data_IF_805834315128
#
_entry.id   IF_805834315128
#
_cell.length_a   1.000
_cell.length_b   1.000
_cell.length_c   1.000
_cell.angle_alpha   90.00
_cell.angle_beta   90.00
_cell.angle_gamma   90.00
#
_symmetry.space_group_name_H-M   'P 1'
#
loop_
_entity.id
_entity.type
_entity.pdbx_description
1 polymer ?
#
# COMPACT_ATOMS: atom_id res chain seq x y z
N UNK A 1 -8.82 3.79 -9.25
CA UNK A 1 -9.25 2.51 -8.36
C UNK A 1 -10.28 2.90 -7.25
N UNK A 2 -11.16 2.12 -6.86
CA UNK A 2 -11.67 2.10 -5.69
C UNK A 2 -11.73 1.67 -4.45
N UNK A 3 -11.96 2.49 -3.50
CA UNK A 3 -11.72 1.73 -2.14
C UNK A 3 -12.99 1.41 -1.37
N UNK A 4 -13.34 0.53 -0.98
CA UNK A 4 -14.88 -0.27 -0.77
C UNK A 4 -14.80 0.78 0.61
N UNK A 5 -15.95 1.37 0.73
CA UNK A 5 -16.65 1.79 2.35
C UNK A 5 -17.92 1.01 2.37
N UNK A 6 -18.22 0.42 3.73
CA UNK A 6 -17.44 0.47 4.57
C UNK A 6 -16.18 -0.26 4.50
N UNK A 7 -15.10 -0.51 5.33
CA UNK A 7 -13.75 -1.34 5.14
C UNK A 7 -14.67 -2.59 5.00
N UNK A 8 -13.96 -3.43 4.28
CA UNK A 8 -13.90 -4.96 4.26
C UNK A 8 -13.17 -5.56 5.98
N UNK A 9 -13.93 -6.11 6.40
CA UNK A 9 -13.04 -6.33 7.38
C UNK A 9 -12.14 -7.65 7.17
N UNK A 10 -11.33 -8.42 7.78
CA UNK A 10 -10.32 -9.27 7.92
C UNK A 10 -11.29 -11.05 7.61
N UNK A 11 -12.28 -11.26 7.85
CA UNK A 11 -13.25 -12.06 7.93
C UNK A 11 -13.82 -11.97 6.51
N UNK A 12 -14.03 -10.75 5.93
CA UNK A 12 -15.40 -10.87 4.95
C UNK A 12 -14.05 -10.56 3.33
N UNK A 13 -12.43 -10.12 4.16
CA UNK A 13 -11.86 -10.72 3.23
C UNK A 13 -11.20 -12.37 2.96
N UNK A 14 -11.25 -13.01 4.06
CA UNK A 14 -11.34 -14.03 4.00
C UNK A 14 -12.09 -14.96 2.91
N UNK A 15 -13.41 -14.68 3.50
CA UNK A 15 -14.74 -15.56 2.41
C UNK A 15 -14.66 -14.95 1.18
N UNK A 16 -14.47 -13.80 0.99
CA UNK A 16 -14.49 -13.31 -0.50
C UNK A 16 -13.12 -13.63 -1.32
N UNK A 17 -12.04 -14.43 -0.30
CA UNK A 17 -10.75 -14.49 -1.42
C UNK A 17 -9.82 -13.22 -1.77
N UNK A 18 -9.86 -12.57 -1.06
CA UNK A 18 -9.69 -11.14 -1.26
C UNK A 18 -8.25 -10.87 -1.14
N UNK A 19 -7.18 -11.75 -1.90
CA UNK A 19 -5.69 -11.61 -1.51
C UNK A 19 -5.38 -10.67 -2.81
N UNK A 20 -4.18 -9.55 -3.03
CA UNK A 20 -3.42 -9.48 -4.26
C UNK A 20 -3.58 -10.28 -5.66
N UNK A 21 -4.30 -9.74 -6.67
CA UNK A 21 -4.33 -10.54 -7.78
C UNK A 21 -5.88 -10.83 -7.71
N UNK A 22 -6.50 -11.11 -6.67
CA UNK A 22 -7.91 -11.41 -6.95
C UNK A 22 -9.16 -10.86 -7.79
N UNK A 23 -9.66 -11.42 -8.29
CA UNK A 23 -10.60 -10.58 -9.49
C UNK A 23 -11.91 -10.85 -9.01
N UNK A 24 -12.32 -9.42 -8.50
CA UNK A 24 -14.06 -9.15 -8.08
C UNK A 24 -15.11 -8.83 -9.06
N UNK A 25 -16.11 -9.17 -9.05
CA UNK A 25 -17.03 -8.06 -9.74
C UNK A 25 -18.14 -7.35 -8.73
N UNK A 26 -18.40 -6.34 -8.84
CA UNK A 26 -19.68 -5.52 -8.22
C UNK A 26 -20.19 -4.53 -8.81
N UNK A 27 -20.96 -4.28 -8.12
CA UNK A 27 -21.44 -2.61 -8.34
C UNK A 27 -20.93 -1.76 -7.18
N UNK A 28 -20.22 -0.69 -7.58
CA UNK A 28 -19.40 0.57 -7.31
C UNK A 28 -20.53 1.72 -7.57
N UNK A 29 -20.42 2.69 -6.43
CA UNK A 29 -20.65 3.86 -7.07
C UNK A 29 -19.94 4.63 -5.73
N UNK A 30 -19.59 6.09 -6.36
CA UNK A 30 -18.91 6.82 -5.54
C UNK A 30 -19.54 7.02 -3.95
N UNK A 31 -19.30 7.36 -2.75
CA UNK A 31 -19.51 7.78 -1.42
C UNK A 31 -19.84 8.84 -1.32
N UNK A 32 -21.21 8.98 -0.76
CA UNK A 32 -22.71 10.30 -0.38
C UNK A 32 -20.98 11.57 0.51
N UNK A 33 -20.64 10.67 0.99
CA UNK A 33 -18.68 11.21 1.83
C UNK A 33 -17.95 11.62 1.55
N UNK A 34 -17.65 11.22 0.20
CA UNK A 34 -16.46 11.58 -0.44
C UNK A 34 -15.95 12.73 0.10
N UNK A 35 -14.39 12.81 0.67
CA UNK A 35 -13.85 13.94 0.88
C UNK A 35 -12.53 13.82 0.32
N UNK A 36 -12.24 15.23 -0.30
CA UNK A 36 -10.66 14.99 -0.85
C UNK A 36 -9.79 15.11 0.43
N UNK A 37 -8.40 14.10 0.03
CA UNK A 37 -8.18 13.65 -1.31
C UNK A 37 -8.55 12.20 -1.23
N UNK A 38 -9.35 11.84 -0.67
CA UNK A 38 -10.44 10.48 -0.36
C UNK A 38 -11.31 9.99 -1.95
N UNK A 39 -11.29 10.85 -3.05
CA UNK A 39 -12.03 10.33 -4.24
C UNK A 39 -12.15 8.96 -4.50
N UNK A 40 -11.23 8.20 -3.65
CA UNK A 40 -11.89 6.85 -4.06
C UNK A 40 -12.84 5.61 -3.50
N UNK A 41 -13.34 6.48 -2.45
CA UNK A 41 -14.24 6.30 -1.56
C UNK A 41 -15.27 5.94 -2.27
N UNK A 42 -15.47 4.68 -2.50
CA UNK A 42 -17.21 3.80 -3.10
C UNK A 42 -17.23 2.85 -1.95
N UNK A 43 -19.28 3.34 -1.78
CA UNK A 43 -19.86 2.29 -1.64
C UNK A 43 -19.80 1.00 -2.56
N UNK A 44 -20.34 -0.29 -1.97
CA UNK A 44 -20.41 -1.35 -2.79
C UNK A 44 -21.40 -2.18 -2.73
N UNK A 45 -21.57 -3.08 -3.22
CA UNK A 45 -22.96 -4.36 -3.58
C UNK A 45 -22.61 -5.31 -4.32
N UNK A 46 -23.20 -6.67 -3.98
CA UNK A 46 -22.85 -7.35 -4.73
C UNK A 46 -21.49 -7.98 -5.24
N UNK A 47 -20.51 -7.94 -3.93
CA UNK A 47 -19.44 -8.32 -4.54
C UNK A 47 -18.96 -9.70 -5.06
N UNK A 48 -18.50 -10.83 -5.73
CA UNK A 48 -18.24 -11.88 -6.21
C UNK A 48 -16.94 -12.23 -6.31
N UNK A 49 -16.07 -12.69 -6.17
CA UNK A 49 -14.94 -13.51 -6.63
C UNK A 49 -14.51 -14.38 -7.50
N UNK A 50 -13.78 -14.50 -8.45
CA UNK A 50 -13.88 -14.85 -10.05
C UNK A 50 -12.43 -15.46 -10.24
N UNK A 51 -11.91 -16.01 -8.96
CA UNK A 51 -10.37 -16.19 -8.90
C UNK A 51 -9.62 -14.97 -8.86
N UNK A 52 -8.39 -16.10 -9.25
CA UNK A 52 -6.84 -14.85 -9.37
C UNK A 52 -6.66 -14.62 -10.67
N UNK A 53 -6.19 -13.76 -11.00
CA UNK A 53 -5.26 -13.54 -12.39
C UNK A 53 -3.88 -14.04 -12.06
N UNK A 54 -3.77 -14.15 -13.43
CA UNK A 54 -2.10 -14.25 -13.44
C UNK A 54 -1.27 -13.38 -12.69
N UNK A 55 0.15 -13.54 -12.49
CA UNK A 55 1.15 -13.11 -12.02
C UNK A 55 1.73 -11.61 -12.88
N UNK A 56 1.27 -12.10 -14.40
CA UNK A 56 1.99 -11.20 -15.51
C UNK A 56 0.78 -10.35 -15.51
N UNK A 57 -0.22 -10.86 -15.51
CA UNK A 57 -1.96 -9.48 -15.36
C UNK A 57 -1.95 -9.02 -14.43
N UNK A 58 -1.81 -9.23 -13.68
CA UNK A 58 -1.73 -8.49 -12.06
C UNK A 58 -0.59 -6.98 -12.35
N UNK A 59 0.85 -7.94 -12.52
CA UNK A 59 2.15 -6.91 -13.24
C UNK A 59 1.70 -5.83 -14.03
N UNK A 60 1.22 -6.28 -14.86
CA UNK A 60 0.39 -5.43 -15.87
C UNK A 60 -0.44 -4.23 -15.54
N UNK A 61 -1.54 -4.74 -14.76
CA UNK A 61 -2.27 -3.88 -14.08
C UNK A 61 -1.78 -2.90 -13.10
N UNK A 62 -0.68 -2.94 -12.41
CA UNK A 62 -0.18 -2.44 -11.52
C UNK A 62 1.14 -1.01 -12.25
N UNK A 63 1.08 -1.99 -13.58
CA UNK A 63 2.60 -1.24 -14.54
C UNK A 63 1.58 0.00 -15.01
N UNK A 64 0.46 -0.26 -15.75
CA UNK A 64 -0.36 0.76 -16.20
C UNK A 64 -0.85 1.96 -15.40
N UNK A 65 -0.82 1.61 -14.04
CA UNK A 65 -1.26 2.70 -13.26
C UNK A 65 0.23 3.38 -12.33
N UNK A 66 0.99 2.53 -12.48
CA UNK A 66 2.27 2.77 -11.80
C UNK A 66 2.87 4.65 -11.81
N UNK A 67 3.24 5.39 -10.85
CA UNK A 67 3.69 6.75 -11.13
C UNK A 67 5.39 6.25 -10.44
N UNK A 68 6.45 7.07 -11.34
CA UNK A 68 7.83 7.45 -10.83
C UNK A 68 7.76 7.85 -9.41
N UNK A 69 7.50 8.83 -8.71
CA UNK A 69 7.20 9.20 -7.84
C UNK A 69 6.06 9.61 -7.20
N UNK A 70 6.31 9.85 -5.77
CA UNK A 70 4.88 10.62 -4.89
C UNK A 70 4.63 11.47 -5.59
N UNK A 71 5.13 12.42 -5.71
CA UNK A 71 4.95 14.15 -6.23
C UNK A 71 3.87 13.60 -7.16
N UNK A 72 4.35 13.07 -8.45
CA UNK A 72 3.60 12.87 -9.64
C UNK A 72 2.52 12.09 -9.24
N UNK A 73 1.97 11.24 -8.42
CA UNK A 73 1.51 9.96 -8.20
C UNK A 73 0.30 10.98 -7.40
N UNK A 74 0.31 11.65 -6.32
CA UNK A 74 -0.61 12.77 -5.80
C UNK A 74 -0.59 13.86 -6.24
N UNK A 75 0.16 14.55 -7.11
CA UNK A 75 -0.04 15.78 -8.09
C UNK A 75 0.44 17.10 -7.11
N UNK A 76 1.37 16.79 -6.06
CA UNK A 76 1.87 18.09 -5.34
C UNK A 76 3.15 18.08 -5.31
N UNK A 77 3.71 18.81 -4.66
CA UNK A 77 5.25 18.99 -4.48
C UNK A 77 5.57 19.05 -2.95
N UNK A 78 6.62 18.35 -2.84
CA UNK A 78 7.20 17.79 -1.31
C UNK A 78 8.78 18.04 -1.34
N UNK A 79 8.63 19.11 -0.61
CA UNK A 79 10.26 19.84 -0.64
C UNK A 79 11.17 18.73 0.09
N UNK A 80 10.80 17.69 1.07
CA UNK A 80 11.73 16.86 1.87
C UNK A 80 10.83 15.53 1.53
N UNK A 81 11.08 14.65 2.03
CA UNK A 81 10.69 13.18 1.83
C UNK A 81 10.22 13.28 3.40
N UNK A 82 8.84 13.79 3.57
CA UNK A 82 8.22 13.85 4.60
C UNK A 82 7.15 12.69 4.77
N UNK A 83 6.76 12.06 5.59
CA UNK A 83 5.43 11.10 6.24
C UNK A 83 4.18 11.74 6.25
N UNK A 84 3.84 12.97 6.65
CA UNK A 84 2.68 13.68 6.52
C UNK A 84 2.73 14.81 5.60
N UNK A 85 1.78 14.84 4.53
CA UNK A 85 1.89 15.54 3.81
C UNK A 85 0.50 16.50 4.56
N UNK A 86 1.12 17.88 4.30
CA UNK A 86 0.32 18.98 5.08
C UNK A 86 -0.92 19.26 4.15
N UNK A 87 -1.95 19.84 5.06
CA UNK A 87 -3.71 19.86 4.54
C UNK A 87 -3.38 20.72 3.12
N UNK A 88 -2.58 21.60 3.32
CA UNK A 88 -2.88 22.96 2.03
C UNK A 88 -1.82 22.40 0.81
N UNK A 89 -1.30 21.44 0.85
CA UNK A 89 -1.16 21.07 -0.49
C UNK A 89 -1.95 20.31 -1.40
N UNK A 90 -3.10 19.83 -0.84
CA UNK A 90 -4.41 19.36 -1.51
C UNK A 90 -3.95 18.31 -2.80
N UNK A 91 -3.49 16.95 -1.98
CA UNK A 91 -3.51 16.19 -3.13
C UNK A 91 -4.86 15.75 -4.15
N UNK A 92 -4.44 14.92 -4.85
CA UNK A 92 -5.34 14.68 -5.95
C UNK A 92 -6.19 13.51 -5.85
N UNK A 93 -5.89 12.58 -5.30
CA UNK A 93 -6.00 11.38 -4.41
C UNK A 93 -5.39 10.76 -3.37
N UNK A 94 -5.69 9.78 -2.87
CA UNK A 94 -4.96 9.27 -1.77
C UNK A 94 -4.49 7.75 -1.64
N UNK A 95 -4.63 7.21 -3.02
CA UNK A 95 -4.17 6.14 -3.24
C UNK A 95 -3.60 5.89 -4.47
N UNK A 96 -2.26 5.70 -4.27
CA UNK A 96 -1.00 5.75 -5.69
C UNK A 96 -0.23 4.35 -5.86
N UNK A 97 0.07 3.79 -6.92
CA UNK A 97 1.05 3.08 -7.14
C UNK A 97 2.46 3.72 -7.70
N UNK A 98 3.53 3.44 -6.43
CA UNK A 98 4.67 3.79 -7.45
C UNK A 98 5.18 2.40 -7.98
N UNK A 99 5.93 1.96 -8.94
CA UNK A 99 6.97 1.74 -9.47
C UNK A 99 8.26 2.15 -8.69
N UNK A 100 9.23 1.24 -8.14
CA UNK A 100 10.19 1.50 -7.65
C UNK A 100 11.80 0.32 -7.71
N UNK A 101 12.94 0.72 -7.51
CA UNK A 101 13.96 -0.03 -7.61
C UNK A 101 13.61 -1.64 -6.52
N UNK A 102 13.70 -2.80 -6.84
CA UNK A 102 13.62 -3.38 -5.68
C UNK A 102 15.05 -3.50 -4.76
N UNK A 103 15.90 -3.00 -4.78
CA UNK A 103 17.15 -2.73 -4.01
C UNK A 103 16.84 -1.60 -3.04
N UNK A 104 16.42 -0.58 -3.63
CA UNK A 104 16.09 0.74 -2.93
C UNK A 104 14.93 -0.04 -1.79
N UNK A 105 14.36 -0.86 -1.78
CA UNK A 105 13.36 -1.08 -0.68
C UNK A 105 14.03 -2.04 -0.03
N UNK A 106 13.10 -1.87 1.62
CA UNK A 106 13.73 -2.74 2.69
C UNK A 106 12.75 -2.65 3.71
N UNK A 107 12.46 -3.37 4.19
CA UNK A 107 11.58 -3.42 5.45
C UNK A 107 11.95 -3.78 6.47
N UNK A 108 11.94 -3.05 7.79
CA UNK A 108 12.49 -3.06 9.13
C UNK A 108 11.63 -3.50 10.37
N UNK A 109 12.27 -4.01 11.32
CA UNK A 109 11.44 -3.93 12.43
C UNK A 109 10.99 -2.46 13.07
N UNK A 110 10.12 -2.46 13.48
CA UNK A 110 9.52 -1.07 13.83
C UNK A 110 9.77 -0.59 15.56
N UNK A 111 10.87 0.26 15.96
CA UNK A 111 11.57 0.53 17.14
C UNK A 111 11.20 0.47 18.45
N UNK A 112 9.67 1.14 18.38
CA UNK A 112 8.82 1.35 18.77
C UNK A 112 7.65 0.62 19.52
N UNK A 113 7.28 -0.57 18.77
CA UNK A 113 6.42 -1.69 18.43
C UNK A 113 7.19 -2.97 17.67
N UNK A 114 7.47 -3.72 18.17
CA UNK A 114 8.07 -5.26 17.72
C UNK A 114 7.75 -5.48 17.28
N UNK A 115 5.89 -5.58 17.42
CA UNK A 115 5.29 -6.23 16.51
C UNK A 115 4.96 -5.32 15.15
N UNK A 116 4.98 -4.65 15.01
CA UNK A 116 4.92 -3.87 13.27
C UNK A 116 6.48 -3.88 12.86
N UNK A 117 6.07 -3.32 11.73
CA UNK A 117 7.42 -3.48 10.46
C UNK A 117 6.87 -1.96 10.06
N UNK A 118 7.96 -1.28 9.55
CA UNK A 118 8.16 -0.17 8.42
C UNK A 118 9.08 -0.15 7.52
N UNK A 119 8.35 0.26 6.21
CA UNK A 119 9.01 0.72 4.87
C UNK A 119 10.02 1.73 4.80
N UNK A 120 11.27 1.30 4.03
CA UNK A 120 12.12 2.21 3.51
C UNK A 120 11.66 1.88 2.03
N UNK A 121 12.17 3.33 1.33
CA UNK A 121 12.65 2.77 -0.29
C UNK A 121 12.88 4.52 -0.94
N UNK A 122 13.22 4.51 -2.21
CA UNK A 122 13.60 5.39 -2.63
C UNK A 122 12.79 5.81 -4.47
N UNK A 123 11.81 6.48 -4.18
CA UNK A 123 11.45 6.97 -5.50
C UNK A 123 12.14 7.23 -6.83
N UNK A 124 11.11 7.28 -7.53
CA UNK A 124 11.84 7.53 -8.96
C UNK A 124 12.82 8.63 -9.16
N UNK A 125 12.72 9.91 -8.71
CA UNK A 125 13.46 11.17 -8.32
C UNK A 125 14.36 11.07 -7.42
N UNK A 126 14.70 9.71 -6.70
CA UNK A 126 15.70 9.92 -5.88
C UNK A 126 15.59 10.08 -4.28
N UNK A 127 14.24 10.78 -3.76
CA UNK A 127 13.52 10.97 -2.45
C UNK A 127 13.72 9.15 -1.59
N UNK A 128 14.10 9.86 -0.34
CA UNK A 128 14.49 8.80 0.25
C UNK A 128 13.11 8.39 1.38
N UNK A 129 11.89 7.65 0.82
CA UNK A 129 10.79 7.59 2.63
C UNK A 129 11.27 6.75 3.01
N UNK A 130 11.38 6.62 4.60
CA UNK A 130 11.74 6.61 5.83
C UNK A 130 10.72 6.02 7.05
N UNK A 131 10.50 4.89 7.37
CA UNK A 131 9.66 4.78 9.14
C UNK A 131 8.53 4.64 8.20
N UNK A 132 8.29 4.42 7.20
CA UNK A 132 6.65 4.38 6.61
C UNK A 132 6.11 3.24 7.19
N UNK A 133 4.47 3.22 7.79
CA UNK A 133 4.03 2.34 8.29
C UNK A 133 3.50 1.15 7.30
N UNK A 134 3.46 0.12 7.83
CA UNK A 134 3.04 -0.65 6.90
C UNK A 134 1.57 -1.20 7.26
N UNK A 135 1.05 -0.95 6.46
CA UNK A 135 -0.92 -1.51 6.63
C UNK A 135 -1.10 -2.54 5.73
N UNK A 136 -0.67 -3.37 5.03
CA UNK A 136 -0.89 -4.46 4.64
C UNK A 136 -0.99 -5.63 5.33
N UNK A 137 -2.57 -5.76 5.13
CA UNK A 137 -3.11 -6.87 6.16
C UNK A 137 -2.19 -8.36 5.90
N UNK A 138 -1.55 -8.94 5.05
CA UNK A 138 -0.84 -9.87 4.55
C UNK A 138 0.44 -9.78 5.17
N UNK A 139 0.96 -8.48 5.32
CA UNK A 139 2.22 -8.43 5.96
C UNK A 139 2.07 -8.61 7.40
N UNK A 140 1.29 -7.92 7.85
CA UNK A 140 0.90 -7.50 9.47
C UNK A 140 0.77 -9.44 9.51
N UNK A 141 -0.08 -9.92 9.07
CA UNK A 141 -0.12 -11.15 9.48
C UNK A 141 0.87 -12.39 9.69
N UNK A 142 1.68 -11.67 8.63
CA UNK A 142 2.97 -12.93 8.30
C UNK A 142 3.95 -12.32 9.69
N UNK A 143 3.88 -11.30 10.08
CA UNK A 143 4.83 -10.95 11.30
C UNK A 143 3.79 -11.68 12.37
N UNK A 144 2.62 -11.31 12.53
CA UNK A 144 1.78 -12.31 13.69
C UNK A 144 2.53 -13.37 14.09
N UNK A 145 2.96 -14.33 12.50
CA UNK A 145 2.85 -15.55 12.58
C UNK A 145 4.65 -15.99 12.93
N UNK A 146 5.31 -15.58 12.61
CA UNK A 146 6.79 -15.91 12.50
C UNK A 146 7.51 -14.63 13.04
N UNK A 147 7.09 -13.57 13.37
CA UNK A 147 7.82 -12.41 13.96
C UNK A 147 8.45 -11.15 13.03
N UNK A 148 8.70 -10.20 13.35
CA UNK A 148 9.16 -9.11 12.61
C UNK A 148 10.49 -9.38 12.21
N UNK A 149 11.09 -9.86 13.14
CA UNK A 149 13.03 -10.08 12.83
C UNK A 149 13.17 -11.05 11.38
N UNK A 150 12.21 -11.57 11.74
CA UNK A 150 12.10 -13.03 10.57
C UNK A 150 11.43 -12.10 9.42
N UNK A 151 10.23 -11.79 9.34
CA UNK A 151 10.05 -11.58 8.15
C UNK A 151 10.72 -9.88 7.20
N UNK A 152 11.57 -9.35 8.18
CA UNK A 152 12.89 -8.56 7.43
C UNK A 152 13.40 -9.23 6.91
N UNK A 153 14.17 -9.98 7.34
CA UNK A 153 15.06 -11.13 7.03
C UNK A 153 14.45 -11.64 5.56
N UNK A 154 13.90 -12.23 5.50
CA UNK A 154 13.04 -12.69 4.37
C UNK A 154 12.66 -11.94 3.46
N UNK A 155 11.99 -10.82 3.60
CA UNK A 155 11.17 -9.88 2.77
C UNK A 155 12.87 -9.50 1.65
N UNK A 156 13.75 -9.23 2.67
CA UNK A 156 15.09 -8.70 1.98
C UNK A 156 15.57 -9.39 0.86
N UNK A 157 16.10 -10.79 1.20
CA UNK A 157 16.30 -11.39 0.50
C UNK A 157 15.65 -11.20 -0.85
N UNK A 158 14.40 -11.82 -1.10
CA UNK A 158 13.00 -11.93 -1.88
C UNK A 158 13.22 -10.56 -2.64
N UNK A 159 12.96 -9.34 -1.91
CA UNK A 159 12.84 -8.07 -2.76
C UNK A 159 13.79 -7.86 -3.72
N UNK A 160 15.30 -8.45 -2.91
CA UNK A 160 16.48 -7.53 -4.35
C UNK A 160 16.66 -8.36 -4.98
N UNK A 161 16.16 -9.77 -5.48
CA UNK A 161 15.97 -10.81 -6.56
C UNK A 161 14.99 -10.47 -7.38
N UNK A 162 14.06 -9.65 -7.44
CA UNK A 162 13.25 -9.16 -8.05
C UNK A 162 13.39 -8.00 -9.43
N UNK A 163 12.56 -8.14 -10.83
CA UNK A 163 12.90 -7.58 -11.80
C UNK A 163 12.27 -6.54 -11.50
N UNK A 164 10.76 -6.39 -10.53
CA UNK A 164 9.72 -5.49 -10.50
C UNK A 164 9.43 -5.19 -9.01
N UNK A 165 9.00 -4.11 -8.48
CA UNK A 165 8.50 -4.17 -7.01
C UNK A 165 7.76 -2.40 -7.52
N UNK A 166 6.66 -2.84 -7.22
CA UNK A 166 5.77 -1.86 -6.52
C UNK A 166 5.16 -1.78 -5.34
N UNK A 167 4.86 -0.46 -5.20
CA UNK A 167 4.38 -0.06 -3.99
C UNK A 167 3.18 0.54 -3.64
N UNK A 168 2.15 0.12 -3.41
CA UNK A 168 0.89 0.85 -2.82
C UNK A 168 0.80 1.72 -1.49
N UNK A 169 0.66 3.03 -2.09
CA UNK A 169 0.98 3.72 -1.07
C UNK A 169 -0.62 4.25 -1.11
N UNK A 170 -0.85 4.85 0.09
CA UNK A 170 -1.99 5.59 0.68
C UNK A 170 -1.70 6.79 1.43
N UNK A 171 -2.65 7.69 1.75
CA UNK A 171 -3.06 9.10 2.81
C UNK A 171 -4.18 8.20 3.90
N UNK A 172 -2.91 8.78 4.70
CA UNK A 172 -4.36 8.23 6.22
C UNK A 172 -5.65 9.86 6.07
N UNK A 173 -6.84 9.54 6.65
CA UNK A 173 -7.51 10.49 6.74
C UNK A 173 -6.82 11.65 7.83
N UNK A 174 -7.15 12.51 7.87
CA UNK A 174 -6.52 13.70 8.57
C UNK A 174 -6.86 13.26 10.12
N UNK A 175 -5.20 13.30 10.68
CA UNK A 175 -4.74 13.26 11.78
C UNK A 175 -3.67 14.08 12.38
N UNK A 176 -3.79 14.67 13.38
CA UNK A 176 -2.75 14.95 14.45
C UNK A 176 -2.03 14.16 15.36
N UNK A 177 -0.92 14.14 15.41
CA UNK A 177 0.13 13.68 15.86
C UNK A 177 0.41 14.06 17.13
N UNK A 178 0.95 13.04 18.22
CA UNK A 178 1.10 14.01 19.52
C UNK A 178 2.12 14.91 19.66
N UNK A 179 2.50 15.23 18.65
CA UNK A 179 4.22 16.47 18.37
C UNK A 179 3.49 17.35 17.81
N UNK A 180 2.16 17.16 17.71
CA UNK A 180 1.08 18.65 16.98
C UNK A 180 1.09 18.51 15.77
N UNK A 181 1.69 18.04 15.05
CA UNK A 181 1.96 17.53 13.70
C UNK A 181 0.82 17.12 12.87
N UNK A 182 0.18 17.99 12.04
CA UNK A 182 -1.37 17.33 11.64
C UNK A 182 -1.10 17.25 10.01
N UNK A 183 -2.16 16.84 9.68
CA UNK A 183 -1.70 16.03 7.62
C UNK A 183 -2.13 14.83 7.58
N UNK A 184 -2.11 14.26 6.29
CA UNK A 184 -2.25 12.97 5.56
C UNK A 184 -1.83 12.32 6.06
N UNK A 185 -0.86 11.07 6.46
CA UNK A 185 -0.02 10.59 6.69
C UNK A 185 0.33 9.54 5.86
N UNK A 186 1.30 9.05 5.08
CA UNK A 186 1.94 8.31 4.16
C UNK A 186 2.49 6.57 4.63
N UNK A 187 1.36 5.84 4.28
CA UNK A 187 1.40 4.41 4.52
C UNK A 187 1.35 3.42 3.59
N UNK A 188 2.54 2.46 3.48
CA UNK A 188 2.22 1.13 2.60
C UNK A 188 0.85 0.46 3.19
N UNK A 189 0.74 0.62 1.82
CA UNK A 189 -0.97 -0.71 1.59
C UNK A 189 -0.60 -1.51 1.45
N UNK A 190 0.60 -2.06 0.01
CA UNK A 190 1.35 -3.26 -0.11
C UNK A 190 2.31 -3.61 -1.03
N UNK A 191 2.92 -4.43 -0.90
CA UNK A 191 4.19 -4.43 -1.89
C UNK A 191 4.47 -5.09 -2.36
N UNK A 192 4.43 -5.58 -3.26
CA UNK A 192 4.02 -6.22 -4.94
C UNK A 192 5.20 -6.76 -5.64
N UNK A 193 5.91 -7.62 -5.55
CA UNK A 193 7.09 -8.08 -6.57
C UNK A 193 7.10 -9.08 -7.69
N UNK A 194 7.51 -9.12 -8.66
CA UNK A 194 7.97 -10.11 -9.53
C UNK A 194 9.52 -10.12 -10.27
N UNK A 195 9.02 -11.62 -10.74
CA UNK A 195 8.26 -12.46 -11.36
C UNK A 195 7.79 -13.26 -10.10
N UNK A 196 8.37 -13.47 -8.86
CA UNK A 196 7.79 -13.54 -7.69
C UNK A 196 7.44 -13.03 -6.47
N UNK A 197 6.03 -13.52 -6.70
CA UNK A 197 5.41 -12.76 -5.78
C UNK A 197 5.14 -13.25 -4.24
N UNK A 198 5.82 -12.48 -3.19
CA UNK A 198 5.92 -13.71 -2.04
C UNK A 198 4.57 -14.07 -1.61
N UNK A 199 4.69 -15.44 -1.64
CA UNK A 199 3.66 -16.20 -1.42
C UNK A 199 2.93 -16.31 0.02
N UNK A 200 3.50 -16.08 1.74
CA UNK A 200 3.45 -16.42 2.79
C UNK A 200 3.14 -15.20 2.96
N UNK A 201 3.35 -14.07 2.69
CA UNK A 201 2.20 -12.56 3.15
C UNK A 201 0.68 -12.59 2.43
N UNK A 202 0.53 -14.32 1.24
CA UNK A 202 -0.50 -13.90 0.72
C UNK A 202 -1.47 -15.06 0.98
N UNK A 203 -1.70 -16.00 1.93
CA UNK A 203 -2.24 -16.54 3.03
C UNK A 203 -3.25 -15.74 3.94
N UNK A 204 -4.33 -15.98 3.79
CA UNK A 204 -5.00 -15.57 4.75
C UNK A 204 -5.62 -16.26 6.03
#
# INVERSE_FOLDING_TARGET
>A
CYRPIPYLNSARCRELGMIPGAVLTGHFSPSPEVTEPHIEDSIYENLTFHGRCSNEEFRNILEKSAFSSIEDGFGINIQNAEKCIDLNLRPRQSLITLSVNPRSVSIIPDQYNKANVKAHFTDGTGKQFRFLTITDFGVNELVGRIGSSRVCAESQKILHQQSNVYIRLGLSRHFQAQNGQAGYWLQVNGIYSFPEFYRPARIY
#
